data_IF_037542978482
#
_entry.id   IF_037542978482
#
_cell.length_a   1.000
_cell.length_b   1.000
_cell.length_c   1.000
_cell.angle_alpha   90.00
_cell.angle_beta   90.00
_cell.angle_gamma   90.00
#
_symmetry.space_group_name_H-M   'P 1'
#
loop_
_entity.id
_entity.type
_entity.pdbx_description
1 polymer ?
#
# COMPACT_ATOMS: atom_id res chain seq x y z
N UNK A 1 11.37 3.71 -1.14
CA UNK A 1 10.44 3.92 -2.71
C UNK A 1 10.34 2.13 -2.25
N UNK A 2 9.12 1.78 -2.79
CA UNK A 2 8.67 -0.09 -3.43
C UNK A 2 7.75 0.19 -3.96
N UNK A 3 7.21 -0.80 -5.33
CA UNK A 3 6.53 -1.25 -5.69
C UNK A 3 6.14 -2.48 -5.63
N UNK A 4 4.50 -3.07 -5.12
CA UNK A 4 4.36 -4.40 -4.58
C UNK A 4 3.07 -4.28 -5.50
N UNK A 5 2.54 -5.68 -5.42
CA UNK A 5 1.06 -5.65 -5.99
C UNK A 5 0.52 -7.25 -5.08
N UNK A 6 -0.91 -7.57 -5.46
CA UNK A 6 -1.67 -8.51 -4.78
C UNK A 6 -0.75 -9.41 -4.23
N UNK A 7 0.18 -10.20 -4.92
CA UNK A 7 0.86 -11.65 -4.62
C UNK A 7 1.91 -11.07 -3.28
N UNK A 8 2.41 -10.03 -3.03
CA UNK A 8 3.37 -9.15 -2.22
C UNK A 8 2.10 -8.95 -0.94
N UNK A 9 1.02 -8.74 -0.86
CA UNK A 9 -0.16 -8.32 -0.26
C UNK A 9 -0.59 -9.98 0.57
N UNK A 10 -0.48 -11.02 -0.23
CA UNK A 10 -1.23 -11.93 0.70
C UNK A 10 0.39 -12.84 1.12
N UNK A 11 1.50 -12.65 0.80
CA UNK A 11 2.74 -13.27 1.32
C UNK A 11 2.81 -12.49 3.40
N UNK A 12 3.03 -13.69 3.81
CA UNK A 12 2.85 -13.07 5.41
C UNK A 12 4.32 -12.58 5.98
N UNK A 13 5.21 -12.98 5.10
CA UNK A 13 6.63 -11.93 5.05
C UNK A 13 6.51 -10.48 5.33
N UNK A 14 5.17 -10.02 3.86
CA UNK A 14 5.20 -8.63 4.00
C UNK A 14 4.03 -8.22 5.22
N UNK A 15 3.57 -8.56 5.78
CA UNK A 15 3.10 -8.25 6.80
C UNK A 15 3.50 -7.95 8.48
N UNK A 16 4.76 -9.31 8.54
CA UNK A 16 5.32 -9.20 9.32
C UNK A 16 6.22 -7.55 9.21
N UNK A 17 7.27 -7.77 8.00
CA UNK A 17 8.00 -6.55 7.75
C UNK A 17 7.17 -5.18 8.02
N UNK A 18 5.69 -5.34 7.70
CA UNK A 18 4.67 -3.82 7.52
C UNK A 18 4.33 -3.57 9.15
N UNK A 19 4.11 -4.48 9.88
CA UNK A 19 3.97 -4.49 11.00
C UNK A 19 5.40 -3.53 11.77
N UNK A 20 6.95 -3.85 11.36
CA UNK A 20 8.12 -3.65 11.98
C UNK A 20 7.80 -2.26 11.23
N UNK A 21 7.48 -2.02 10.56
CA UNK A 21 7.69 -0.54 9.58
C UNK A 21 7.09 0.83 10.54
N UNK A 22 5.64 0.01 10.79
CA UNK A 22 4.88 1.05 11.55
C UNK A 22 5.08 1.00 12.86
N UNK A 23 5.57 0.26 13.70
CA UNK A 23 6.27 0.06 14.71
C UNK A 23 6.98 1.17 15.07
N UNK A 24 7.97 1.25 13.80
CA UNK A 24 9.49 1.99 13.61
C UNK A 24 8.96 3.33 13.55
N UNK A 25 8.09 3.42 13.07
CA UNK A 25 7.43 4.76 12.43
C UNK A 25 8.47 5.37 11.15
N UNK A 26 8.85 4.67 10.17
CA UNK A 26 9.72 4.29 9.11
C UNK A 26 8.54 5.71 8.08
N UNK A 27 8.81 6.35 8.49
CA UNK A 27 8.28 7.99 7.87
C UNK A 27 9.13 8.60 6.28
N UNK A 28 9.85 7.84 5.86
CA UNK A 28 10.89 7.61 4.42
C UNK A 28 10.76 6.79 3.88
N UNK A 29 9.90 5.46 4.21
CA UNK A 29 9.32 4.51 3.49
C UNK A 29 7.55 5.08 2.87
N UNK A 30 7.85 4.75 1.37
CA UNK A 30 6.81 5.17 0.42
C UNK A 30 6.09 3.82 -0.03
N UNK A 31 4.87 3.31 0.15
CA UNK A 31 5.01 1.69 -0.71
C UNK A 31 3.71 2.10 -1.65
N UNK A 32 3.86 1.71 -2.99
CA UNK A 32 2.80 1.48 -3.84
C UNK A 32 2.27 0.15 -4.30
N UNK A 33 0.79 -0.22 -4.12
CA UNK A 33 0.43 -0.87 -4.33
C UNK A 33 -0.37 -1.04 -5.42
N UNK A 34 0.37 -1.78 -6.41
CA UNK A 34 -0.40 -1.82 -7.60
C UNK A 34 -1.87 -2.50 -7.99
N UNK A 35 -3.16 -1.92 -7.23
CA UNK A 35 -4.21 -2.27 -7.36
C UNK A 35 -5.21 -2.27 -8.13
N UNK A 36 -4.67 -3.45 -9.09
CA UNK A 36 -5.54 -4.51 -10.11
C UNK A 36 -6.49 -5.38 -9.74
N UNK A 37 -6.37 -6.40 -9.16
CA UNK A 37 -7.80 -6.70 -8.48
C UNK A 37 -7.09 -8.28 -9.73
N UNK A 38 -6.01 -8.50 -10.20
CA UNK A 38 -5.59 -9.68 -10.85
C UNK A 38 -4.07 -10.43 -10.85
N UNK A 39 -4.20 -11.88 -10.42
CA UNK A 39 -3.16 -12.75 -9.87
C UNK A 39 -3.39 -13.58 -10.75
N UNK A 40 -1.71 -14.84 -10.77
CA UNK A 40 -2.10 -15.74 -11.62
C UNK A 40 -3.16 -16.59 -12.19
N UNK A 41 -4.14 -16.87 -10.60
CA UNK A 41 -5.27 -17.35 -10.78
C UNK A 41 -6.49 -16.57 -11.11
N UNK A 42 -6.42 -15.50 -12.01
CA UNK A 42 -7.39 -14.78 -12.37
C UNK A 42 -7.67 -13.17 -11.30
N UNK A 43 -8.94 -13.36 -11.59
CA UNK A 43 -9.45 -12.20 -10.43
C UNK A 43 -9.47 -12.42 -8.83
N UNK A 44 -8.81 -11.73 -7.83
CA UNK A 44 -8.60 -11.45 -6.82
C UNK A 44 -9.88 -11.96 -6.12
N UNK A 45 -11.04 -11.77 -6.24
CA UNK A 45 -11.74 -12.27 -5.54
C UNK A 45 -12.38 -13.67 -4.64
N UNK A 46 -11.58 -14.50 -5.61
CA UNK A 46 -11.36 -16.30 -5.57
C UNK A 46 -10.74 -16.64 -4.06
N UNK A 47 -9.75 -15.72 -3.86
CA UNK A 47 -8.66 -16.00 -2.75
C UNK A 47 -8.40 -14.79 -1.85
N UNK A 48 -8.51 -13.62 -2.49
CA UNK A 48 -8.03 -12.51 -1.77
C UNK A 48 -8.82 -11.72 -1.66
N UNK A 49 -9.80 -11.23 -0.95
CA UNK A 49 -11.47 -10.21 -0.83
C UNK A 49 -10.82 -9.67 0.77
N UNK A 50 -10.36 -9.61 1.49
CA UNK A 50 -10.28 -8.70 3.01
C UNK A 50 -9.80 -7.14 2.64
N UNK A 51 -10.02 -5.90 3.44
CA UNK A 51 -9.80 -4.89 3.52
C UNK A 51 -7.58 -4.28 3.63
N UNK A 52 -7.24 -4.25 2.58
CA UNK A 52 -5.45 -3.86 3.06
C UNK A 52 -5.77 -2.52 3.52
N UNK A 53 -6.87 -1.90 3.21
CA UNK A 53 -6.36 -0.58 3.57
C UNK A 53 -6.68 -0.46 5.29
N UNK A 54 -7.95 -1.09 5.47
CA UNK A 54 -7.86 -1.62 7.03
C UNK A 54 -6.43 -2.04 7.94
N UNK A 55 -6.08 -3.44 6.72
CA UNK A 55 -5.03 -4.07 7.61
C UNK A 55 -3.76 -3.02 7.84
N UNK A 56 -3.68 -1.97 7.05
CA UNK A 56 -2.22 -1.26 6.80
C UNK A 56 -2.60 -0.48 7.81
N UNK A 57 -3.50 0.64 7.67
CA UNK A 57 -4.18 1.39 9.11
C UNK A 57 -4.11 0.51 10.44
N UNK A 58 -4.53 -0.45 10.60
CA UNK A 58 -4.01 -1.28 11.66
C UNK A 58 -2.61 -1.70 12.30
N UNK A 59 -1.84 -1.70 11.27
CA UNK A 59 -0.55 -2.08 11.36
C UNK A 59 0.42 0.03 11.81
N UNK A 60 -0.40 0.74 11.67
CA UNK A 60 -0.03 2.14 11.97
C UNK A 60 0.69 2.64 11.08
N UNK A 61 -0.02 2.38 9.47
CA UNK A 61 0.60 3.26 8.08
C UNK A 61 -0.08 4.44 8.25
N UNK A 62 0.13 5.53 7.12
CA UNK A 62 -0.50 6.09 6.62
C UNK A 62 -0.71 5.39 4.96
N UNK A 63 -2.62 5.81 4.93
CA UNK A 63 -2.55 4.96 3.43
C UNK A 63 -3.76 6.00 2.57
N UNK A 64 -3.24 6.25 1.28
CA UNK A 64 -3.61 7.16 0.54
C UNK A 64 -4.33 6.23 -0.72
N UNK A 65 -5.22 6.69 -1.16
CA UNK A 65 -5.50 5.53 -2.44
C UNK A 65 -6.13 7.00 -3.49
N UNK A 66 -5.77 6.50 -5.10
CA UNK A 66 -5.25 7.15 -5.61
C UNK A 66 -6.51 6.05 -6.44
N UNK A 67 -7.16 6.70 -6.81
CA UNK A 67 -8.15 6.40 -7.67
C UNK A 67 -8.21 5.46 -9.36
N UNK A 68 -7.56 6.65 -9.64
CA UNK A 68 -6.84 6.30 -11.37
C UNK A 68 -5.50 6.31 -11.06
N UNK A 69 -5.15 4.94 -11.23
CA UNK A 69 -3.81 5.14 -11.76
C UNK A 69 -2.96 5.11 -13.02
N UNK A 70 -4.16 4.80 -14.04
CA UNK A 70 -3.99 4.73 -15.62
C UNK A 70 -3.18 6.04 -15.76
N UNK A 71 -4.16 7.24 -15.74
CA UNK A 71 -3.86 8.44 -16.13
C UNK A 71 -4.12 9.40 -15.32
N UNK A 72 -4.28 9.14 -14.15
CA UNK A 72 -4.22 10.57 -12.88
C UNK A 72 -2.95 10.95 -12.32
N UNK A 73 -2.15 11.38 -13.65
CA UNK A 73 -0.77 11.53 -13.02
C UNK A 73 -0.49 12.41 -12.11
N UNK A 74 -1.43 13.64 -11.74
CA UNK A 74 -1.43 14.70 -10.56
C UNK A 74 -1.84 14.13 -9.33
N UNK A 75 -2.51 12.93 -9.77
CA UNK A 75 -3.66 12.05 -8.18
C UNK A 75 -2.28 12.01 -7.55
N UNK A 76 -1.40 10.99 -8.49
CA UNK A 76 -0.19 10.48 -7.97
C UNK A 76 0.69 11.46 -7.57
N UNK A 77 0.89 12.30 -8.58
CA UNK A 77 2.04 13.37 -7.74
C UNK A 77 1.44 13.98 -6.12
N UNK A 78 0.41 13.90 -6.06
CA UNK A 78 -0.04 14.56 -5.35
C UNK A 78 0.16 13.67 -4.01
N UNK A 79 -0.58 12.45 -4.02
CA UNK A 79 -0.45 11.24 -3.23
C UNK A 79 1.07 11.53 -2.96
N UNK A 80 2.22 11.20 -3.99
CA UNK A 80 3.54 11.30 -3.25
C UNK A 80 3.87 12.50 -2.29
N UNK A 81 3.48 13.78 -2.92
CA UNK A 81 3.89 14.57 -1.87
C UNK A 81 3.16 14.81 0.05
N UNK A 82 1.74 14.38 -0.24
CA UNK A 82 1.05 14.03 0.81
C UNK A 82 1.76 12.91 1.63
N UNK A 83 1.91 12.01 1.15
CA UNK A 83 2.93 10.50 1.49
C UNK A 83 4.41 11.31 2.42
N UNK A 84 4.78 12.17 1.84
CA UNK A 84 6.23 12.41 2.04
C UNK A 84 6.56 14.10 2.67
N UNK A 85 4.91 14.41 3.40
CA UNK A 85 4.51 15.42 4.66
C UNK A 85 4.34 15.05 5.53
N UNK A 86 3.94 13.01 5.66
CA UNK A 86 4.06 12.35 7.07
C UNK A 86 5.61 12.10 7.59
N UNK A 87 6.00 12.11 8.69
CA UNK A 87 7.06 11.58 9.18
C UNK A 87 7.22 10.67 9.73
N UNK A 88 6.16 10.65 10.64
CA UNK A 88 6.69 9.49 11.86
C UNK A 88 5.72 8.24 11.40
N UNK A 89 5.24 8.01 10.17
CA UNK A 89 4.76 6.74 9.61
C UNK A 89 4.88 6.48 7.98
N UNK A 90 5.15 5.20 7.89
CA UNK A 90 5.51 4.81 6.63
C UNK A 90 4.03 4.81 5.74
N UNK A 91 4.05 4.98 4.75
CA UNK A 91 2.78 5.61 3.74
C UNK A 91 2.42 4.11 2.81
N UNK A 92 1.58 3.78 2.66
CA UNK A 92 0.94 2.94 1.56
C UNK A 92 0.11 3.84 0.51
N UNK A 93 0.40 3.72 -0.79
CA UNK A 93 -0.49 4.55 -1.85
C UNK A 93 -1.13 3.68 -2.42
N UNK A 94 -2.26 3.29 -2.27
CA UNK A 94 -2.95 2.25 -3.27
C UNK A 94 -3.65 2.91 -4.71
#
# INVERSE_FOLDING_TARGET
YVILGDGCQMEGISNEACSLAGHWGLGKLIAFYDDNHISIDGDTEIAFTESVDTRFEGLGWHVIWVKNGNTGYDDIRAAIEEAKAVKDKPTLIK
#
